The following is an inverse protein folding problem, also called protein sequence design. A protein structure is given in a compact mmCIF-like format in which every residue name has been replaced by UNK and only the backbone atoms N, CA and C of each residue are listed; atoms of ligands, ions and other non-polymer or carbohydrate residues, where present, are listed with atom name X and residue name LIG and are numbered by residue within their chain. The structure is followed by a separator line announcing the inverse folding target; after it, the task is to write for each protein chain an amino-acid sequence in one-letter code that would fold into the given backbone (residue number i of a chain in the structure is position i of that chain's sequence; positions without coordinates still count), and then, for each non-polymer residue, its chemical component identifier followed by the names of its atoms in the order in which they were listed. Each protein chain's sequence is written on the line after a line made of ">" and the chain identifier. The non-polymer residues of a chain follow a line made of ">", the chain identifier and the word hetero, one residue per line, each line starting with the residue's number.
data_IF_753644205284
#
_entry.id   IF_753644205284
#
_cell.length_a   1.000
_cell.length_b   1.000
_cell.length_c   1.000
_cell.angle_alpha   90.00
_cell.angle_beta   90.00
_cell.angle_gamma   90.00
#
_symmetry.space_group_name_H-M   'P 1'
#
loop_
_entity.id
_entity.type
_entity.pdbx_description
1 polymer ?
#
# COMPACT_ATOMS: atom_id res chain seq x y z
N UNK A 1 -5.46 -9.88 -16.08
CA UNK A 1 -4.87 -8.63 -16.02
C UNK A 1 -3.73 -9.07 -15.06
N UNK A 2 -2.52 -8.32 -15.38
CA UNK A 2 -1.48 -9.07 -14.56
C UNK A 2 -0.99 -7.66 -13.82
N UNK A 3 -0.41 -8.24 -12.22
CA UNK A 3 0.17 -6.94 -11.56
C UNK A 3 1.17 -5.86 -12.77
N UNK A 4 0.74 -4.96 -12.56
CA UNK A 4 2.38 -3.35 -13.58
C UNK A 4 3.50 -3.71 -12.57
N UNK A 5 4.18 -2.77 -13.11
CA UNK A 5 5.38 -2.50 -12.13
C UNK A 5 5.01 -1.45 -10.98
N UNK A 6 4.32 -0.37 -11.69
CA UNK A 6 3.10 0.22 -10.85
C UNK A 6 2.39 -0.07 -9.87
N UNK A 7 1.58 -0.92 -10.22
CA UNK A 7 0.36 -1.41 -9.33
C UNK A 7 1.08 -2.50 -8.26
N UNK A 8 2.67 -3.07 -8.29
CA UNK A 8 3.68 -3.56 -7.42
C UNK A 8 3.73 -2.48 -6.10
N UNK A 9 4.31 -1.52 -7.02
CA UNK A 9 4.64 -0.25 -6.50
C UNK A 9 3.44 0.32 -5.00
N UNK A 10 2.26 0.42 -5.61
CA UNK A 10 1.16 0.46 -4.88
C UNK A 10 1.14 -0.55 -3.62
N UNK A 11 1.18 -2.07 -3.80
CA UNK A 11 0.69 -2.90 -3.48
C UNK A 11 1.76 -2.50 -2.09
N UNK A 12 2.72 -2.18 -2.65
CA UNK A 12 4.13 -1.70 -1.75
C UNK A 12 4.04 -0.86 -0.43
N UNK A 13 3.48 0.66 -0.92
CA UNK A 13 3.29 1.63 -0.29
C UNK A 13 2.07 1.19 0.79
N UNK A 14 1.29 0.83 0.21
CA UNK A 14 0.06 0.35 0.72
C UNK A 14 0.54 -0.63 2.69
N UNK A 15 1.73 -1.27 2.08
CA UNK A 15 1.90 -1.89 3.38
C UNK A 15 2.73 -1.63 4.51
N UNK A 16 2.94 0.36 4.03
CA UNK A 16 3.65 1.10 4.93
C UNK A 16 2.73 1.20 6.04
N UNK A 17 1.64 0.78 5.72
CA UNK A 17 0.20 2.14 6.92
C UNK A 17 -0.39 0.75 7.45
N UNK A 18 -0.79 0.94 8.93
CA UNK A 18 -1.38 -0.15 9.85
C UNK A 18 -2.81 0.08 9.43
N UNK A 19 -2.90 -1.13 9.10
CA UNK A 19 -4.50 -1.29 8.18
C UNK A 19 -5.68 -1.46 9.89
N UNK A 20 -4.67 -2.34 10.57
CA UNK A 20 -5.40 -2.59 11.68
C UNK A 20 -6.07 -1.46 12.47
N UNK A 21 -5.59 -0.60 12.82
CA UNK A 21 -5.92 0.77 13.31
C UNK A 21 -6.52 1.77 12.85
N UNK A 22 -6.12 1.95 11.39
CA UNK A 22 -6.05 3.19 10.30
C UNK A 22 -5.93 4.04 11.24
N UNK A 23 -5.25 4.56 12.06
CA UNK A 23 -5.04 5.67 12.81
C UNK A 23 -3.44 6.36 12.60
N UNK A 24 -2.62 5.20 12.17
CA UNK A 24 -1.27 5.93 11.99
C UNK A 24 -0.76 6.04 10.74
N UNK A 25 -0.69 7.71 10.58
CA UNK A 25 -0.54 8.28 9.32
C UNK A 25 1.16 8.09 8.63
N UNK A 26 1.61 8.29 7.57
CA UNK A 26 2.40 8.47 7.07
C UNK A 26 2.52 9.79 6.09
N UNK A 27 4.36 10.03 6.19
CA UNK A 27 4.48 10.83 4.99
C UNK A 27 5.63 10.91 4.47
N UNK A 28 5.65 11.11 2.69
CA UNK A 28 6.17 10.84 2.26
C UNK A 28 7.28 11.97 1.47
N UNK A 29 8.46 12.14 2.03
CA UNK A 29 9.35 13.24 2.01
C UNK A 29 9.45 13.24 0.41
N UNK A 30 9.96 14.68 0.11
CA UNK A 30 10.29 14.57 -1.38
C UNK A 30 11.78 13.87 -1.73
N UNK A 31 12.11 13.73 -0.35
CA UNK A 31 13.94 12.98 -0.59
C UNK A 31 13.37 11.56 -0.68
N UNK A 32 12.25 11.44 -0.46
CA UNK A 32 11.98 10.01 -0.88
C UNK A 32 12.46 8.89 -2.40
N UNK A 33 12.44 7.60 -2.33
CA UNK A 33 12.33 7.11 -3.50
C UNK A 33 10.69 7.40 -4.66
N UNK A 34 11.58 8.35 -5.78
CA UNK A 34 10.75 8.58 -6.59
C UNK A 34 9.41 7.87 -6.77
N UNK A 35 9.67 6.51 -7.01
CA UNK A 35 8.92 5.64 -6.96
C UNK A 35 7.88 5.48 -6.11
N UNK A 36 7.87 5.62 -4.87
CA UNK A 36 7.70 5.39 -3.96
C UNK A 36 6.36 6.95 -3.66
N UNK A 37 6.92 7.92 -4.19
CA UNK A 37 6.46 9.17 -4.33
C UNK A 37 5.07 8.60 -5.00
N UNK A 38 5.55 8.83 -6.49
CA UNK A 38 4.68 8.28 -7.46
C UNK A 38 3.53 7.22 -6.84
N UNK A 39 3.80 6.41 -6.77
CA UNK A 39 3.00 5.34 -6.36
C UNK A 39 1.93 6.21 -5.18
N UNK A 40 2.34 7.09 -4.41
CA UNK A 40 1.06 7.57 -3.11
C UNK A 40 0.35 8.58 -3.89
N UNK A 41 0.96 9.22 -4.71
CA UNK A 41 0.39 10.50 -5.55
C UNK A 41 -0.89 9.37 -5.96
N UNK A 42 -0.79 8.57 -6.39
CA UNK A 42 -1.24 7.71 -7.79
C UNK A 42 -2.27 6.89 -6.48
N UNK A 43 -2.32 6.50 -5.72
CA UNK A 43 -2.76 5.98 -4.14
C UNK A 43 -3.72 7.18 -3.71
N UNK A 44 -3.57 8.66 -3.56
CA UNK A 44 -3.99 9.48 -3.54
C UNK A 44 -5.75 9.59 -4.34
N UNK A 45 -5.24 9.67 -5.90
CA UNK A 45 -5.79 9.87 -7.01
C UNK A 45 -6.76 9.19 -7.25
N UNK A 46 -6.44 7.67 -6.26
CA UNK A 46 -7.74 6.65 -6.39
C UNK A 46 -8.72 6.41 -5.00
N UNK A 47 -8.18 7.72 -4.44
CA UNK A 47 -9.12 7.54 -2.78
C UNK A 47 -8.53 6.41 -1.99
N UNK A 48 -7.35 6.27 -1.97
CA UNK A 48 -7.20 5.09 -1.21
C UNK A 48 -6.21 5.68 0.16
N UNK A 49 -5.64 6.82 -0.14
CA UNK A 49 -5.17 7.92 0.93
C UNK A 49 -5.60 9.41 1.27
N UNK A 50 -5.23 10.14 2.39
CA UNK A 50 -6.14 11.06 2.40
C UNK A 50 -5.68 12.36 2.17
N UNK A 51 -4.22 12.51 1.41
CA UNK A 51 -3.25 13.36 1.43
C UNK A 51 -2.44 12.54 -0.09
N UNK A 52 -2.27 13.96 -0.69
CA UNK A 52 -0.93 13.15 -2.16
C UNK A 52 0.55 12.81 -1.13
N UNK A 53 0.72 13.22 -0.47
CA UNK A 53 2.10 12.96 0.56
C UNK A 53 1.86 11.97 1.36
N UNK A 54 0.78 10.86 1.56
CA UNK A 54 0.15 9.52 1.80
C UNK A 54 -0.87 10.29 3.19
N UNK A 55 -0.73 10.84 4.21
CA UNK A 55 -1.73 10.92 5.40
C UNK A 55 -2.11 10.06 5.84
N UNK A 56 -3.13 9.71 6.04
CA UNK A 56 -3.94 8.41 6.55
C UNK A 56 -4.58 7.30 5.23
N UNK A 57 -4.69 6.65 5.54
CA UNK A 57 -5.79 5.50 4.18
C UNK A 57 -7.28 5.92 4.74
N UNK A 58 -7.83 5.88 3.58
CA UNK A 58 -9.46 5.98 3.98
C UNK A 58 -10.59 4.65 3.66
N UNK A 59 -11.50 4.34 4.30
CA UNK A 59 -11.74 3.55 4.45
C UNK A 59 -11.58 2.09 3.41
N UNK A 60 -11.54 2.71 1.83
CA UNK A 60 -11.49 1.92 0.58
C UNK A 60 -10.38 1.40 0.82
N UNK A 61 -8.85 3.14 1.33
CA UNK A 61 -7.56 2.40 1.38
C UNK A 61 -7.74 1.42 2.77
N UNK A 62 -7.78 1.43 3.67
CA UNK A 62 -7.91 0.40 4.95
C UNK A 62 -8.00 -0.93 4.23
N UNK A 63 -9.30 -1.27 2.83
CA UNK A 63 -9.78 -2.65 2.91
C UNK A 63 -8.38 -2.53 2.15
N UNK A 64 -8.31 -2.24 1.12
CA UNK A 64 -6.73 -2.35 0.27
C UNK A 64 -5.18 -2.75 1.08
N UNK A 65 -5.18 -1.82 2.04
CA UNK A 65 -3.82 -2.38 3.03
C UNK A 65 -4.29 -3.11 3.07
N UNK A 66 -5.06 -3.99 4.01
CA UNK A 66 -5.35 -5.24 5.06
C UNK A 66 -5.21 -6.33 3.46
N UNK A 67 -5.62 -5.95 2.61
CA UNK A 67 -5.46 -7.19 1.19
C UNK A 67 -4.07 -7.40 0.67
N UNK A 68 -3.32 -5.83 0.87
CA UNK A 68 -2.09 -6.34 0.18
C UNK A 68 -0.92 -6.64 1.58
N UNK A 69 -1.46 -6.50 2.43
CA UNK A 69 -0.70 -7.11 3.47
C UNK A 69 -0.96 -9.01 4.12
N UNK A 70 -2.20 -8.98 3.74
CA UNK A 70 -2.62 -10.58 4.03
C UNK A 70 -1.77 -11.14 2.62
N UNK A 71 -1.95 -10.05 1.23
CA UNK A 71 -1.41 -11.35 0.03
C UNK A 71 0.28 -11.16 0.19
N UNK A 72 1.06 -10.33 0.80
CA UNK A 72 2.01 -10.64 1.05
C UNK A 72 2.69 -11.30 2.00
N UNK A 73 1.77 -11.58 2.85
CA UNK A 73 2.51 -12.71 4.26
C UNK A 73 2.25 -14.38 3.85
N UNK A 74 1.41 -14.50 2.87
CA UNK A 74 0.83 -15.50 2.47
C UNK A 74 1.81 -15.70 1.07
N UNK A 75 2.60 -15.25 0.41
CA UNK A 75 3.29 -15.12 -0.57
C UNK A 75 4.68 -15.63 0.29
N UNK A 76 4.59 -14.44 1.50
CA UNK A 76 6.19 -14.99 2.01
C UNK A 76 6.79 -16.21 3.25
N UNK A 77 5.57 -16.59 3.36
CA UNK A 77 4.98 -17.31 4.54
C UNK A 77 4.22 -18.81 4.54
N UNK A 78 3.79 -18.61 3.06
CA UNK A 78 2.97 -19.48 2.74
C UNK A 78 3.18 -20.97 2.94
N UNK A 79 2.14 -22.05 2.92
CA UNK A 79 2.58 -23.31 3.23
C UNK A 79 2.86 -23.87 1.43
N UNK A 80 4.66 -23.35 1.36
CA UNK A 80 4.59 -24.33 -0.06
C UNK A 80 4.55 -25.63 0.08
N UNK A 81 4.51 -26.31 0.70
CA UNK A 81 4.53 -27.45 1.20
C UNK A 81 3.10 -28.54 0.57
N UNK A 82 2.52 -27.43 0.65
CA UNK A 82 0.73 -28.26 0.24
C UNK A 82 0.72 -28.19 -0.84
N UNK A 83 1.62 -27.49 -2.30
CA UNK A 83 1.51 -27.66 -3.50
C UNK A 83 2.07 -29.64 -4.07
#
# INVERSE_FOLDING_TARGET
>A
MSFTPELVQELNALTRFDADTGQQGIKVHKSADPALIAAVLRLHAKGLVTQSDGGYLTSLGRDAAAHAQALRDLLTTGVAASV
#
